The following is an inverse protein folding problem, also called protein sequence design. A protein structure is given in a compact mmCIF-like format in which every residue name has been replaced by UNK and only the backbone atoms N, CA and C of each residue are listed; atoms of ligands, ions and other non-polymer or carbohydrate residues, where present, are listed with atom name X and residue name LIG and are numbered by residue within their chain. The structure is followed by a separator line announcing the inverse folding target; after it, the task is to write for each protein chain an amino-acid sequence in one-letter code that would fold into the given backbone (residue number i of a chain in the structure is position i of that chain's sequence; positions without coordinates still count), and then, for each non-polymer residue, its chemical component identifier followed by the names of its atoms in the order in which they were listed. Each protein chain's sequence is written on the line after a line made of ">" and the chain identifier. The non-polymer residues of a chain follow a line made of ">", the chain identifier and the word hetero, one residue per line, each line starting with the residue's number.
data_IF_680798009974
#
_entry.id   IF_680798009974
#
_cell.length_a   1.000
_cell.length_b   1.000
_cell.length_c   1.000
_cell.angle_alpha   90.00
_cell.angle_beta   90.00
_cell.angle_gamma   90.00
#
_symmetry.space_group_name_H-M   'P 1'
#
loop_
_entity.id
_entity.type
_entity.pdbx_description
1 polymer ?
#
# COMPACT_ATOMS: atom_id res chain seq x y z
N UNK A 1 -2.54 3.95 10.90
CA UNK A 1 -0.83 3.99 11.35
C UNK A 1 -0.36 3.06 9.76
N UNK A 2 0.86 3.02 9.70
CA UNK A 2 1.46 2.73 8.47
C UNK A 2 2.73 1.86 8.58
N UNK A 3 3.19 1.77 10.10
CA UNK A 3 4.40 1.27 10.20
C UNK A 3 3.83 0.13 11.81
N UNK A 4 4.47 -0.84 12.35
CA UNK A 4 4.46 -1.80 13.55
C UNK A 4 3.26 -2.49 13.60
N UNK A 5 3.05 -3.08 14.81
CA UNK A 5 1.73 -4.17 15.09
C UNK A 5 0.47 -3.50 14.71
N UNK A 6 -0.31 -3.81 13.88
CA UNK A 6 -1.53 -3.52 13.80
C UNK A 6 -1.66 -2.67 12.46
N UNK A 7 -0.85 -2.50 12.04
CA UNK A 7 -0.55 -1.54 10.58
C UNK A 7 -1.09 -2.42 9.65
N UNK A 8 -0.89 -3.29 9.10
CA UNK A 8 -1.51 -3.90 8.34
C UNK A 8 -2.85 -4.13 8.36
N UNK A 9 -3.80 -4.19 8.75
CA UNK A 9 -5.21 -4.40 9.30
C UNK A 9 -5.44 -2.78 9.15
N UNK A 10 -5.10 -1.87 9.85
CA UNK A 10 -5.44 -0.42 9.23
C UNK A 10 -5.55 -0.33 7.73
N UNK A 11 -4.39 -0.55 7.18
CA UNK A 11 -4.01 0.15 5.71
C UNK A 11 -5.34 -0.84 4.77
N UNK A 12 -6.01 -2.60 5.40
CA UNK A 12 -6.39 -3.36 4.47
C UNK A 12 -7.64 -2.67 4.94
N UNK A 13 -8.34 -2.47 6.18
CA UNK A 13 -9.37 -1.66 6.28
C UNK A 13 -9.68 -0.15 5.77
N UNK A 14 -8.29 0.57 5.86
CA UNK A 14 -8.79 1.81 4.98
C UNK A 14 -9.25 1.64 3.33
N UNK A 15 -8.36 0.62 2.73
CA UNK A 15 -8.34 0.49 1.29
C UNK A 15 -9.94 0.14 0.83
N UNK A 16 -10.34 -0.66 2.06
CA UNK A 16 -11.56 -0.90 1.59
C UNK A 16 -12.55 -0.08 1.90
N UNK A 17 -12.67 0.98 3.10
CA UNK A 17 -13.83 1.85 3.22
C UNK A 17 -13.47 2.49 2.05
N UNK A 18 -11.84 2.82 1.33
CA UNK A 18 -11.82 4.22 0.06
C UNK A 18 -12.68 3.90 -1.19
N UNK A 19 -12.59 2.13 -0.93
CA UNK A 19 -13.77 1.85 -2.19
C UNK A 19 -15.14 1.84 -2.30
N UNK A 20 -15.70 2.35 -1.09
CA UNK A 20 -17.57 2.41 -0.38
C UNK A 20 -17.26 4.32 -0.68
N UNK A 21 -16.20 4.80 -0.97
CA UNK A 21 -16.33 6.27 -1.16
C UNK A 21 -16.71 6.43 -2.69
N UNK A 22 -17.75 7.36 -3.31
CA UNK A 22 -18.20 7.34 -4.58
C UNK A 22 -16.77 8.41 -5.12
N UNK A 23 -17.08 8.65 -6.57
CA UNK A 23 -16.22 9.47 -7.08
C UNK A 23 -14.64 9.60 -7.43
N UNK A 24 -13.79 8.58 -6.82
CA UNK A 24 -12.18 8.11 -6.57
C UNK A 24 -11.98 8.14 -7.77
N UNK A 25 -11.44 8.50 -7.91
CA UNK A 25 -10.03 7.85 -9.68
C UNK A 25 -9.11 6.99 -9.39
N UNK A 26 -8.81 7.26 -8.57
CA UNK A 26 -7.06 6.80 -7.63
C UNK A 26 -6.93 6.74 -6.78
N UNK A 27 -6.51 6.08 -6.25
CA UNK A 27 -5.90 5.37 -4.31
C UNK A 27 -4.31 5.84 -4.60
N UNK A 28 -3.40 6.18 -3.37
CA UNK A 28 -2.03 6.14 -3.66
C UNK A 28 -1.92 5.52 -2.36
N UNK A 29 -1.22 4.25 -2.24
CA UNK A 29 -0.81 3.65 -0.50
C UNK A 29 0.54 3.66 -0.45
N UNK A 30 1.08 4.45 0.24
CA UNK A 30 2.11 4.70 0.19
C UNK A 30 2.76 4.95 2.09
N UNK A 31 4.14 5.07 1.98
CA UNK A 31 4.73 5.21 3.40
C UNK A 31 6.27 5.44 2.70
N UNK A 32 7.07 6.54 3.43
CA UNK A 32 8.53 7.17 2.97
C UNK A 32 8.87 6.02 2.80
N UNK A 33 10.89 6.02 3.19
CA UNK A 33 11.41 5.44 3.51
C UNK A 33 11.81 4.80 4.83
N UNK A 34 12.75 4.06 5.13
CA UNK A 34 13.16 2.95 6.46
C UNK A 34 13.74 2.10 6.19
N UNK A 35 13.52 1.09 7.32
CA UNK A 35 14.31 0.13 7.04
C UNK A 35 13.40 -1.39 6.61
N UNK A 36 12.97 -2.45 6.33
CA UNK A 36 12.53 -3.28 5.42
C UNK A 36 11.47 -3.67 6.73
N UNK A 37 12.13 -3.92 8.29
CA UNK A 37 10.80 -3.79 8.89
C UNK A 37 10.10 -2.84 9.57
N UNK A 38 10.17 -1.50 9.28
CA UNK A 38 9.09 -0.60 9.09
C UNK A 38 8.20 -0.83 7.92
N UNK A 39 8.56 -1.09 6.47
CA UNK A 39 8.00 -2.01 5.44
C UNK A 39 7.03 -2.81 5.73
N UNK A 40 7.46 -3.77 6.42
CA UNK A 40 6.72 -5.06 6.48
C UNK A 40 5.24 -5.07 6.41
N UNK A 41 4.28 -3.87 7.03
CA UNK A 41 3.34 -3.74 7.11
C UNK A 41 2.37 -3.67 5.32
N UNK A 42 3.46 -3.21 4.28
CA UNK A 42 2.88 -3.55 3.05
C UNK A 42 3.47 -4.96 2.43
N UNK A 43 4.09 -5.78 3.04
CA UNK A 43 4.32 -7.25 2.61
C UNK A 43 3.93 -8.29 3.16
N UNK A 44 2.35 -8.01 4.04
CA UNK A 44 1.60 -8.69 4.94
C UNK A 44 0.88 -8.90 3.04
N UNK A 45 -0.17 -10.41 3.51
CA UNK A 45 -1.03 -10.48 2.57
C UNK A 45 -2.42 -10.21 2.52
N UNK A 46 -2.90 -9.58 3.63
CA UNK A 46 -4.14 -8.90 3.93
C UNK A 46 -3.93 -7.65 3.13
N UNK A 47 -2.52 -6.49 3.12
CA UNK A 47 -2.60 -5.62 2.55
C UNK A 47 -2.61 -5.76 1.04
N UNK A 48 -1.84 -6.72 0.89
CA UNK A 48 -1.55 -7.39 -0.66
C UNK A 48 -3.46 -7.82 -1.27
N UNK A 49 -4.19 -8.54 -0.56
CA UNK A 49 -5.60 -8.68 -1.13
C UNK A 49 -6.54 -7.86 -1.04
N UNK A 50 -6.30 -6.99 0.38
CA UNK A 50 -6.96 -5.56 -0.34
C UNK A 50 -6.79 -4.66 -1.73
N UNK A 51 -5.54 -4.58 -1.80
CA UNK A 51 -5.09 -3.73 -2.67
C UNK A 51 -5.69 -4.66 -4.36
N UNK A 52 -5.27 -5.72 -4.63
CA UNK A 52 -5.46 -6.78 -5.64
C UNK A 52 -7.27 -6.91 -5.53
N UNK A 53 -7.76 -6.60 -4.57
CA UNK A 53 -9.60 -6.00 -4.73
C UNK A 53 -9.75 -5.07 -4.64
N UNK A 54 -9.00 -3.88 -5.06
CA UNK A 54 -9.72 -2.54 -5.06
C UNK A 54 -10.39 -2.64 -6.18
N UNK A 55 -11.72 -1.58 -6.41
CA UNK A 55 -12.06 -1.37 -7.22
C UNK A 55 -11.56 0.36 -8.37
N UNK A 56 -10.91 1.13 -7.28
CA UNK A 56 -10.42 2.16 -7.77
C UNK A 56 -8.81 1.54 -7.81
N UNK A 57 -8.25 2.24 -8.66
CA UNK A 57 -6.91 2.06 -9.75
C UNK A 57 -6.14 2.07 -8.20
N UNK A 58 -4.60 1.58 -8.14
CA UNK A 58 -3.86 1.60 -6.79
C UNK A 58 -2.72 1.73 -7.45
N UNK A 59 -1.71 3.00 -6.83
CA UNK A 59 -0.66 3.58 -7.12
C UNK A 59 -0.02 2.99 -5.46
N UNK A 60 1.11 2.33 -5.54
CA UNK A 60 1.64 2.02 -4.72
C UNK A 60 3.11 3.29 -4.68
N UNK A 61 3.40 3.70 -3.69
CA UNK A 61 4.63 4.99 -3.48
C UNK A 61 4.88 4.54 -2.13
N UNK A 62 5.46 3.34 -1.93
CA UNK A 62 5.89 2.63 -0.77
C UNK A 62 7.53 2.50 -0.75
N UNK A 63 8.44 3.16 0.34
CA UNK A 63 10.13 3.01 -0.04
C UNK A 63 10.66 3.92 -0.87
N UNK A 64 11.95 3.07 -1.32
CA UNK A 64 12.46 3.90 -2.25
C UNK A 64 12.71 2.99 -3.61
N UNK A 65 13.63 3.10 -4.47
CA UNK A 65 13.66 2.54 -6.04
C UNK A 65 14.27 1.54 -5.44
N UNK A 66 14.62 0.78 -4.74
CA UNK A 66 15.18 -0.38 -4.18
C UNK A 66 14.50 -0.96 -3.41
N UNK A 67 13.41 -0.74 -2.65
CA UNK A 67 12.32 -1.38 -1.43
C UNK A 67 11.32 -1.92 -2.53
N UNK A 68 11.23 -3.35 -2.64
CA UNK A 68 10.14 -3.95 -2.67
C UNK A 68 9.36 -4.87 -2.24
N UNK A 69 7.70 -4.21 -1.72
CA UNK A 69 7.06 -5.51 -1.01
C UNK A 69 6.19 -6.01 -1.98
N UNK A 70 4.80 -6.90 -1.41
CA UNK A 70 4.28 -7.35 -2.32
C UNK A 70 2.63 -6.68 -2.75
N UNK A 71 2.53 -5.41 -1.59
CA UNK A 71 1.55 -3.92 -2.29
C UNK A 71 2.63 -4.17 -3.44
N UNK A 72 3.23 -3.58 -4.06
CA UNK A 72 4.37 -3.04 -5.29
C UNK A 72 3.66 -3.84 -6.08
N UNK A 73 4.11 -5.27 -6.12
CA UNK A 73 3.24 -6.00 -6.93
C UNK A 73 1.91 -6.41 -7.69
N UNK A 74 1.46 -6.22 -6.31
CA UNK A 74 -0.18 -6.21 -6.79
C UNK A 74 -1.03 -5.18 -7.06
N UNK A 75 0.30 -3.70 -6.64
CA UNK A 75 -0.91 -2.36 -7.40
C UNK A 75 -0.40 -2.40 -9.09
N UNK A 76 -1.60 -1.08 -9.24
CA UNK A 76 -1.65 -0.96 -10.85
C UNK A 76 -0.56 -0.69 -11.27
N UNK A 77 0.14 0.39 -10.39
CA UNK A 77 1.28 1.17 -10.76
C UNK A 77 2.04 1.23 -9.57
N UNK A 78 3.48 1.28 -9.30
CA UNK A 78 4.74 1.74 -8.67
C UNK A 78 5.42 3.05 -9.05
N UNK A 79 5.09 3.67 -7.87
CA UNK A 79 6.01 5.05 -7.98
C UNK A 79 7.12 5.30 -6.94
N UNK A 80 8.30 4.62 -7.07
CA UNK A 80 9.20 4.50 -6.45
C UNK A 80 10.20 6.34 -5.87
N UNK A 81 10.26 6.87 -4.76
CA UNK A 81 10.83 7.68 -4.65
C UNK A 81 12.43 7.56 -4.84
N UNK A 82 13.22 8.62 -5.92
CA UNK A 82 14.66 8.02 -6.53
C UNK A 82 15.44 8.24 -4.87
N UNK A 83 16.52 7.51 -5.02
CA UNK A 83 17.59 7.60 -4.03
C UNK A 83 18.47 8.47 -3.86
#
# INVERSE_FOLDING_TARGET
>A
KVQGDGAAEEIAAAIQTMNRVPDLDVMIVGRGGGSIEDLWAFNEEKVARAIAASKIPVVSAVGHEVDFTIADFVADLRAPTPS
#
